data_IF_237514164054
#
_entry.id   IF_237514164054
#
_cell.length_a   1.000
_cell.length_b   1.000
_cell.length_c   1.000
_cell.angle_alpha   90.00
_cell.angle_beta   90.00
_cell.angle_gamma   90.00
#
_symmetry.space_group_name_H-M   'P 1'
#
loop_
_entity.id
_entity.type
_entity.pdbx_description
1 polymer ?
#
# COMPACT_ATOMS: atom_id res chain seq x y z
N UNK A 1 -28.84 18.69 -11.67
CA UNK A 1 -29.05 18.31 -9.99
C UNK A 1 -29.50 16.69 -10.67
N UNK A 2 -28.81 15.83 -10.16
CA UNK A 2 -28.42 14.09 -10.86
C UNK A 2 -29.05 13.27 -9.59
N UNK A 3 -30.32 13.09 -9.29
CA UNK A 3 -30.73 12.12 -8.32
C UNK A 3 -30.05 10.75 -8.55
N UNK A 4 -29.49 10.03 -7.52
CA UNK A 4 -28.96 8.55 -7.76
C UNK A 4 -29.09 8.22 -7.10
N UNK A 5 -30.47 6.94 -7.49
CA UNK A 5 -31.02 6.08 -6.51
C UNK A 5 -30.40 4.57 -6.83
N UNK A 6 -30.29 3.85 -5.91
CA UNK A 6 -29.52 2.82 -5.73
C UNK A 6 -28.06 2.33 -5.54
N UNK A 7 -28.00 1.73 -4.69
CA UNK A 7 -26.71 1.08 -4.26
C UNK A 7 -26.34 0.03 -5.10
N UNK A 8 -25.74 -0.24 -5.30
CA UNK A 8 -24.45 -1.52 -5.71
C UNK A 8 -23.18 -1.34 -5.24
N UNK A 9 -22.93 -2.37 -4.16
CA UNK A 9 -21.35 -2.13 -4.04
C UNK A 9 -20.66 -2.61 -5.12
N UNK A 10 -21.08 -2.05 -5.53
CA UNK A 10 -18.91 -1.75 -6.82
C UNK A 10 -18.30 -1.47 -5.86
N UNK A 11 -17.18 -2.01 -5.98
CA UNK A 11 -15.96 -1.21 -5.36
C UNK A 11 -15.63 -0.21 -6.17
N UNK A 12 -15.67 1.24 -5.04
CA UNK A 12 -15.79 2.45 -6.08
C UNK A 12 -13.62 1.73 -5.93
N UNK A 13 -13.04 1.60 -6.76
CA UNK A 13 -11.78 1.44 -7.28
C UNK A 13 -11.15 2.70 -7.66
N UNK A 14 -11.00 4.42 -7.15
CA UNK A 14 -10.62 5.25 -6.69
C UNK A 14 -8.93 4.57 -7.56
N UNK A 15 -9.08 4.28 -8.98
CA UNK A 15 -8.17 4.32 -9.80
C UNK A 15 -7.32 5.86 -10.32
N UNK A 16 -6.34 6.41 -9.50
CA UNK A 16 -5.45 7.43 -10.07
C UNK A 16 -5.03 6.45 -11.71
N UNK A 17 -5.16 6.73 -13.10
CA UNK A 17 -4.47 6.05 -13.87
C UNK A 17 -3.57 7.65 -14.30
N UNK A 18 -2.40 7.34 -14.28
CA UNK A 18 -1.21 8.03 -14.30
C UNK A 18 -0.97 7.60 -16.41
N UNK A 19 -1.06 8.44 -17.00
CA UNK A 19 -0.97 7.99 -18.47
C UNK A 19 0.33 9.07 -18.65
N UNK A 20 1.42 8.52 -18.39
CA UNK A 20 2.55 9.22 -18.99
C UNK A 20 3.23 9.30 -20.50
N UNK A 21 2.67 9.66 -21.39
CA UNK A 21 2.91 9.63 -22.49
C UNK A 21 3.37 11.17 -23.05
N UNK A 22 4.92 10.39 -24.00
CA UNK A 22 5.36 11.50 -24.97
C UNK A 22 4.48 11.87 -25.99
N UNK A 23 3.96 12.75 -25.70
CA UNK A 23 3.07 13.32 -26.97
C UNK A 23 3.88 13.94 -28.18
N UNK A 24 3.90 13.76 -29.34
CA UNK A 24 4.89 14.35 -30.50
C UNK A 24 3.43 15.96 -30.92
N UNK A 25 4.25 16.86 -30.42
CA UNK A 25 3.57 17.93 -30.52
C UNK A 25 3.49 18.68 -32.06
N UNK A 26 3.42 18.00 -32.68
CA UNK A 26 3.83 18.62 -33.87
C UNK A 26 2.45 17.71 -34.38
N UNK A 27 2.00 16.66 -34.11
CA UNK A 27 0.76 15.88 -34.91
C UNK A 27 -0.11 15.09 -33.86
N UNK A 28 -0.09 15.54 -32.58
CA UNK A 28 -1.67 15.35 -31.34
C UNK A 28 -1.53 13.99 -31.02
N UNK A 29 -0.86 13.18 -31.90
CA UNK A 29 -1.20 11.43 -31.23
C UNK A 29 0.30 11.11 -30.62
N UNK A 30 -0.64 10.07 -30.24
CA UNK A 30 0.39 9.32 -29.27
C UNK A 30 0.94 8.67 -29.81
N UNK A 31 2.33 8.57 -30.10
CA UNK A 31 3.13 7.63 -31.02
C UNK A 31 3.65 6.78 -30.39
N UNK A 32 3.04 5.15 -30.27
CA UNK A 32 3.89 4.37 -29.11
C UNK A 32 3.04 3.96 -27.97
N UNK A 33 2.89 2.62 -28.07
CA UNK A 33 2.35 1.32 -26.40
C UNK A 33 3.05 2.68 -25.44
N UNK A 34 2.49 3.03 -24.95
CA UNK A 34 3.02 4.25 -23.22
C UNK A 34 2.58 2.67 -22.47
N UNK A 35 3.47 2.02 -21.82
CA UNK A 35 3.02 1.24 -20.59
C UNK A 35 2.09 2.19 -19.89
N UNK A 36 0.60 1.45 -19.42
CA UNK A 36 0.31 1.98 -18.55
C UNK A 36 0.71 1.71 -17.01
N UNK A 37 0.55 2.50 -16.03
CA UNK A 37 0.56 2.03 -14.74
C UNK A 37 -1.01 2.31 -13.66
N UNK A 38 -1.39 1.20 -13.19
CA UNK A 38 -2.26 1.76 -11.44
C UNK A 38 -1.84 1.58 -10.58
N UNK A 39 -1.98 2.65 -9.97
CA UNK A 39 -1.48 2.90 -8.59
C UNK A 39 -2.81 2.53 -7.79
N UNK A 40 -2.97 1.41 -6.73
CA UNK A 40 -3.63 1.46 -5.75
C UNK A 40 -3.61 1.22 -4.46
N UNK A 41 -4.30 1.65 -3.71
CA UNK A 41 -4.22 1.84 -2.02
C UNK A 41 -4.19 0.42 -1.67
N UNK A 42 -3.37 0.05 -0.42
CA UNK A 42 -4.05 -1.64 -0.14
C UNK A 42 -5.21 -1.43 0.76
N UNK A 43 -4.87 -0.80 1.78
CA UNK A 43 -5.91 -1.30 3.48
C UNK A 43 -7.05 -0.42 3.03
N UNK A 44 -8.29 -1.32 2.82
CA UNK A 44 -9.27 -0.13 2.75
C UNK A 44 -9.95 -0.48 0.82
N UNK A 45 -8.75 -0.61 0.47
CA UNK A 45 -9.39 -0.87 -1.42
C UNK A 45 -9.02 -2.36 -1.77
N UNK A 46 -7.85 -2.48 -1.57
CA UNK A 46 -7.50 -4.09 -1.68
C UNK A 46 -7.95 -5.26 -0.97
N UNK A 47 -7.21 -5.10 0.33
CA UNK A 47 -7.51 -5.72 1.47
C UNK A 47 -8.42 -4.94 2.33
N UNK A 48 -9.49 -6.13 3.17
CA UNK A 48 -10.50 -5.59 4.10
C UNK A 48 -10.49 -5.65 5.14
N UNK A 49 -10.44 -5.20 6.16
CA UNK A 49 -10.68 -6.08 7.50
C UNK A 49 -12.23 -6.12 7.80
N UNK A 50 -12.51 -7.25 8.20
CA UNK A 50 -13.65 -8.01 9.21
C UNK A 50 -14.80 -6.69 9.77
N UNK A 51 -13.97 -5.69 10.48
CA UNK A 51 -14.61 -4.96 10.97
C UNK A 51 -15.41 -3.46 10.51
N UNK A 52 -14.68 -3.68 9.32
CA UNK A 52 -14.98 -2.25 8.56
C UNK A 52 -16.26 -3.11 7.79
N UNK A 53 -16.40 -4.19 7.19
CA UNK A 53 -17.48 -4.95 6.38
C UNK A 53 -18.60 -5.51 7.08
N UNK A 54 -18.32 -5.81 8.30
CA UNK A 54 -19.54 -6.24 9.27
C UNK A 54 -20.57 -5.70 9.64
N UNK A 55 -20.39 -4.16 9.27
CA UNK A 55 -21.61 -3.06 9.78
C UNK A 55 -22.50 -2.68 8.38
N UNK A 56 -21.75 -3.26 7.08
CA UNK A 56 -22.39 -4.06 5.84
C UNK A 56 -23.38 -5.32 5.54
N UNK A 57 -23.27 -5.98 6.41
CA UNK A 57 -24.03 -7.36 6.63
C UNK A 57 -22.71 -8.08 5.88
N UNK A 58 -21.69 -8.11 5.56
CA UNK A 58 -20.84 -8.87 4.99
C UNK A 58 -19.89 -9.64 6.39
N UNK A 59 -20.06 -11.34 6.35
CA UNK A 59 -19.57 -11.97 7.30
C UNK A 59 -18.21 -12.79 6.82
N UNK A 60 -17.59 -13.09 8.32
CA UNK A 60 -16.67 -14.22 7.54
C UNK A 60 -17.13 -15.34 8.41
N UNK A 61 -17.08 -16.40 7.49
CA UNK A 61 -17.59 -17.68 8.11
C UNK A 61 -16.84 -19.36 8.02
N UNK A 62 -15.56 -18.57 7.69
CA UNK A 62 -14.27 -19.58 8.05
C UNK A 62 -13.28 -18.68 7.81
N UNK A 63 -12.20 -18.79 9.04
CA UNK A 63 -10.77 -18.24 9.01
C UNK A 63 -10.07 -19.94 9.23
N UNK A 64 -9.11 -20.13 8.43
CA UNK A 64 -7.88 -20.49 8.86
C UNK A 64 -6.55 -19.98 8.41
N UNK A 65 -6.01 -19.30 9.97
CA UNK A 65 -4.73 -18.22 9.89
C UNK A 65 -3.76 -19.34 9.22
N UNK A 66 -3.27 -21.08 9.85
CA UNK A 66 -2.20 -21.58 9.23
C UNK A 66 -2.40 -21.84 7.66
N UNK A 67 -3.35 -22.55 6.86
CA UNK A 67 -3.25 -21.87 5.43
C UNK A 67 -3.51 -20.54 4.68
N UNK A 68 -3.82 -19.85 5.77
CA UNK A 68 -3.87 -18.33 5.33
C UNK A 68 -5.15 -17.73 4.31
N UNK A 69 -6.34 -18.90 4.75
CA UNK A 69 -7.40 -18.52 3.83
C UNK A 69 -8.75 -17.99 4.58
N UNK A 70 -9.67 -17.65 4.19
CA UNK A 70 -10.90 -17.10 4.57
C UNK A 70 -11.87 -17.06 3.95
N UNK A 71 -13.03 -17.17 4.11
CA UNK A 71 -14.59 -17.56 3.33
C UNK A 71 -15.44 -16.06 3.71
N UNK A 72 -15.13 -15.36 3.39
CA UNK A 72 -16.70 -13.69 3.28
C UNK A 72 -17.63 -13.58 2.39
N UNK A 73 -18.78 -13.91 3.23
CA UNK A 73 -19.81 -13.77 2.87
C UNK A 73 -20.86 -12.62 2.80
N UNK A 74 -21.28 -12.15 1.83
CA UNK A 74 -22.47 -10.87 1.61
C UNK A 74 -23.68 -11.25 2.03
N UNK A 75 -24.98 -10.22 2.29
CA UNK A 75 -26.00 -10.35 2.59
C UNK A 75 -26.96 -11.32 1.98
N UNK A 76 -26.72 -10.75 0.41
CA UNK A 76 -27.02 -12.52 -0.76
C UNK A 76 -26.59 -13.60 -0.71
N UNK A 77 -25.69 -13.60 0.19
CA UNK A 77 -25.61 -14.91 0.70
C UNK A 77 -24.03 -15.28 -0.51
N UNK A 78 -23.50 -14.33 -1.27
CA UNK A 78 -22.22 -14.40 -1.93
C UNK A 78 -21.24 -14.73 -1.06
N UNK A 79 -20.41 -16.23 -1.47
CA UNK A 79 -19.36 -16.49 -0.43
C UNK A 79 -18.17 -15.63 -1.62
N UNK A 80 -17.02 -15.33 -1.04
CA UNK A 80 -15.99 -15.04 -1.89
C UNK A 80 -14.52 -15.90 -1.05
N UNK A 81 -14.05 -16.71 -1.91
CA UNK A 81 -12.46 -17.20 -0.91
C UNK A 81 -11.85 -15.71 -1.07
N UNK A 82 -10.98 -16.00 -0.12
CA UNK A 82 -9.96 -14.74 0.49
C UNK A 82 -8.90 -15.32 0.90
N UNK A 83 -7.53 -14.78 0.77
CA UNK A 83 -6.43 -14.32 1.07
C UNK A 83 -6.63 -13.97 2.20
N UNK A 84 -6.10 -14.91 3.42
CA UNK A 84 -6.16 -13.92 5.23
C UNK A 84 -4.83 -13.54 5.38
N UNK A 85 -4.42 -12.17 5.84
CA UNK A 85 -3.29 -11.55 6.39
C UNK A 85 -3.44 -11.38 7.42
N UNK A 86 -2.34 -11.60 8.08
CA UNK A 86 -2.53 -10.97 9.93
C UNK A 86 -2.06 -9.50 9.96
N UNK A 87 -2.99 -9.39 11.34
CA UNK A 87 -2.42 -8.17 11.42
C UNK A 87 -2.86 -7.98 13.27
N UNK A 88 -1.83 -6.95 14.00
CA UNK A 88 -1.56 -6.84 14.84
C UNK A 88 -2.62 -5.63 15.19
N UNK A 89 -3.02 -4.93 14.90
CA UNK A 89 -3.72 -3.57 15.11
C UNK A 89 -5.16 -3.91 14.63
N UNK A 90 -5.51 -4.22 13.68
CA UNK A 90 -7.11 -4.25 12.96
C UNK A 90 -8.12 -5.18 13.23
N UNK A 91 -7.21 -6.71 13.52
CA UNK A 91 -7.83 -7.56 12.82
C UNK A 91 -7.26 -8.23 11.67
N UNK A 92 -7.66 -9.52 11.39
CA UNK A 92 -7.39 -9.91 10.12
C UNK A 92 -8.02 -9.43 9.10
N UNK A 93 -6.86 -8.99 7.60
CA UNK A 93 -7.25 -8.72 6.69
C UNK A 93 -7.60 -9.39 5.45
N UNK A 94 -8.17 -9.31 4.67
CA UNK A 94 -9.13 -10.40 3.94
C UNK A 94 -9.10 -9.54 1.72
N UNK A 95 -8.23 -10.09 1.11
CA UNK A 95 -8.21 -9.59 -0.03
C UNK A 95 -8.84 -11.10 -0.80
N UNK A 96 -10.02 -10.54 -1.64
CA UNK A 96 -10.77 -11.50 -2.59
C UNK A 96 -9.31 -12.51 -3.60
N UNK A 97 -9.41 -13.93 -3.89
CA UNK A 97 -8.68 -14.34 -4.92
C UNK A 97 -8.81 -13.82 -6.14
N UNK A 98 -10.11 -13.40 -6.54
CA UNK A 98 -10.48 -12.67 -7.38
C UNK A 98 -9.73 -11.45 -8.02
N UNK A 99 -9.99 -10.71 -6.32
CA UNK A 99 -8.85 -9.15 -6.92
C UNK A 99 -7.40 -9.63 -7.35
N UNK A 100 -6.50 -10.52 -6.56
CA UNK A 100 -5.65 -11.17 -6.90
C UNK A 100 -5.55 -11.47 -8.73
N UNK A 101 -6.31 -12.31 -9.71
CA UNK A 101 -6.75 -12.88 -10.40
C UNK A 101 -6.51 -10.76 -11.45
N UNK A 102 -7.26 -10.36 -10.89
CA UNK A 102 -7.48 -9.15 -11.62
C UNK A 102 -6.45 -8.38 -11.75
N UNK A 103 -5.31 -8.10 -10.37
CA UNK A 103 -3.76 -7.60 -10.47
C UNK A 103 -3.44 -8.46 -11.83
N UNK A 104 -3.29 -9.81 -11.72
CA UNK A 104 -2.44 -10.63 -12.38
C UNK A 104 -2.90 -10.29 -13.99
N UNK A 105 -3.96 -10.06 -14.40
CA UNK A 105 -4.65 -10.12 -15.56
C UNK A 105 -4.06 -8.79 -16.38
N UNK A 106 -4.42 -7.78 -15.29
CA UNK A 106 -3.81 -6.32 -16.16
C UNK A 106 -2.56 -6.52 -16.04
N UNK A 107 -1.48 -7.31 -15.11
CA UNK A 107 0.12 -7.00 -15.66
C UNK A 107 -0.09 -7.58 -16.73
N UNK A 108 -0.76 -8.99 -16.76
CA UNK A 108 -0.23 -9.86 -18.16
C UNK A 108 -0.53 -8.56 -19.15
N UNK A 109 -1.71 -7.89 -19.30
CA UNK A 109 -1.26 -7.00 -20.29
C UNK A 109 -0.74 -6.00 -20.80
N UNK A 110 0.24 -6.49 -20.15
CA UNK A 110 1.41 -5.08 -20.27
C UNK A 110 1.77 -3.77 -19.28
N UNK A 111 0.38 -3.74 -18.45
CA UNK A 111 0.01 -2.49 -16.93
C UNK A 111 1.08 -2.86 -16.37
N UNK A 112 1.88 -1.64 -16.00
CA UNK A 112 2.43 -1.74 -14.65
C UNK A 112 1.96 -1.78 -13.35
N UNK A 113 1.34 -1.82 -12.46
CA UNK A 113 0.67 -2.14 -11.38
C UNK A 113 1.44 -1.61 -9.74
N UNK A 114 1.02 -0.82 -9.17
CA UNK A 114 2.14 -0.32 -8.02
C UNK A 114 0.76 -0.37 -6.78
N UNK A 115 1.48 -0.96 -5.94
CA UNK A 115 0.56 -0.48 -4.21
C UNK A 115 1.08 0.39 -4.02
N UNK A 116 0.08 1.43 -3.26
CA UNK A 116 0.70 2.36 -2.66
C UNK A 116 0.09 2.04 -1.28
N UNK A 117 0.70 2.41 0.09
CA UNK A 117 -0.45 2.25 1.48
C UNK A 117 0.58 3.13 2.75
N UNK A 118 -0.18 3.86 3.29
CA UNK A 118 0.19 4.18 4.59
C UNK A 118 1.00 3.20 5.68
N UNK A 119 0.95 2.20 5.35
CA UNK A 119 1.60 1.35 6.27
C UNK A 119 2.80 1.47 6.51
N UNK A 120 3.67 0.65 7.31
CA UNK A 120 4.83 0.87 7.94
C UNK A 120 5.64 -0.76 7.27
N UNK A 121 6.89 -0.26 6.88
CA UNK A 121 7.49 -0.86 6.18
C UNK A 121 7.35 -2.73 6.43
N UNK A 122 8.13 -2.78 7.69
CA UNK A 122 7.63 -4.23 8.52
C UNK A 122 6.20 -4.85 8.19
N UNK A 123 5.42 -3.97 7.99
CA UNK A 123 3.79 -4.86 8.08
C UNK A 123 3.98 -5.06 6.30
N UNK A 124 4.25 -4.24 5.58
CA UNK A 124 4.21 -4.40 3.91
C UNK A 124 5.37 -5.16 4.03
N UNK A 125 6.74 -5.68 4.10
CA UNK A 125 7.46 -7.16 3.76
C UNK A 125 6.99 -8.28 4.42
N UNK A 126 6.34 -7.87 5.39
CA UNK A 126 5.48 -9.55 6.17
C UNK A 126 4.50 -9.76 5.15
N UNK A 127 3.66 -8.78 4.94
CA UNK A 127 2.64 -9.41 3.54
C UNK A 127 3.23 -9.97 2.46
N UNK A 128 3.91 -9.01 1.99
CA UNK A 128 4.80 -9.17 0.75
C UNK A 128 4.63 -10.37 -0.06
N UNK A 129 5.06 -11.85 0.40
CA UNK A 129 4.87 -13.11 0.06
C UNK A 129 3.59 -13.47 -0.19
N UNK A 130 2.60 -12.43 0.16
CA UNK A 130 1.07 -12.82 0.05
C UNK A 130 0.46 -12.27 -1.21
N UNK A 131 0.65 -10.85 -0.98
CA UNK A 131 0.28 -9.99 -1.92
C UNK A 131 0.19 -10.58 -3.35
N UNK A 132 -0.69 -10.24 -3.97
CA UNK A 132 0.02 -10.49 -6.20
C UNK A 132 1.26 -9.82 -6.65
N UNK A 133 1.64 -10.34 -7.49
CA UNK A 133 2.67 -9.91 -7.76
C UNK A 133 2.59 -8.43 -8.12
N UNK A 134 3.27 -7.07 -7.98
CA UNK A 134 3.64 -6.01 -8.21
C UNK A 134 4.44 -5.47 -9.46
N UNK A 135 4.80 -4.61 -9.13
CA UNK A 135 6.04 -3.93 -10.47
C UNK A 135 6.75 -3.08 -9.14
N UNK A 136 5.86 -1.98 -8.29
CA UNK A 136 6.32 -1.39 -7.08
C UNK A 136 5.64 -1.20 -5.95
N UNK A 137 6.19 -1.11 -4.49
CA UNK A 137 5.20 -0.64 -3.62
C UNK A 137 5.81 0.43 -2.97
N UNK A 138 4.75 1.32 -2.56
CA UNK A 138 4.89 2.66 -1.91
C UNK A 138 4.36 2.52 -0.63
N UNK A 139 5.40 2.65 0.96
CA UNK A 139 4.73 2.65 2.25
C UNK A 139 5.18 3.76 3.05
N UNK A 140 4.64 3.66 3.92
CA UNK A 140 5.15 4.83 4.39
C UNK A 140 4.74 6.16 4.16
N UNK A 141 3.56 5.98 3.79
CA UNK A 141 2.94 7.52 3.18
C UNK A 141 3.72 8.43 1.69
N UNK A 142 4.53 7.21 1.67
CA UNK A 142 5.72 7.84 0.07
C UNK A 142 7.51 7.76 0.56
N UNK A 143 7.22 7.68 1.53
CA UNK A 143 8.94 7.87 2.32
C UNK A 143 9.81 6.61 2.19
N UNK A 144 8.95 5.14 1.29
CA UNK A 144 9.96 4.29 0.84
C UNK A 144 9.48 3.96 -0.62
N UNK A 145 10.18 3.28 -1.60
CA UNK A 145 9.57 2.61 -2.81
C UNK A 145 10.07 1.14 -2.04
N UNK A 146 9.88 0.43 -3.09
CA UNK A 146 10.39 -0.92 -2.71
C UNK A 146 10.44 -1.58 -4.20
N UNK A 147 11.47 -2.06 -4.54
CA UNK A 147 10.98 -2.56 -6.05
C UNK A 147 11.65 -4.15 -6.22
N UNK A 148 11.07 -4.86 -7.08
CA UNK A 148 11.40 -6.32 -7.38
C UNK A 148 12.89 -6.01 -7.95
N UNK A 149 13.66 -6.98 -7.07
CA UNK A 149 15.11 -7.02 -7.43
C UNK A 149 15.36 -7.99 -8.94
N UNK A 150 16.16 -7.05 -9.98
CA UNK A 150 16.37 -7.37 -10.56
C UNK A 150 16.47 -9.18 -10.98
N UNK A 151 17.67 -9.95 -9.78
CA UNK A 151 17.93 -10.53 -9.87
C UNK A 151 17.04 -11.72 -9.53
N UNK A 152 15.48 -11.26 -8.95
CA UNK A 152 14.67 -12.62 -8.70
C UNK A 152 13.62 -12.36 -10.27
N UNK A 153 13.98 -11.11 -10.50
CA UNK A 153 12.85 -11.14 -11.88
C UNK A 153 12.52 -13.19 -12.30
N UNK A 154 13.17 -13.45 -12.52
CA UNK A 154 13.02 -14.85 -12.72
C UNK A 154 12.41 -16.11 -12.19
N UNK A 155 11.83 -15.53 -10.78
CA UNK A 155 11.37 -16.67 -9.83
C UNK A 155 9.99 -15.41 -9.25
N UNK A 156 9.17 -16.07 -9.79
CA UNK A 156 8.17 -14.63 -9.05
C UNK A 156 7.45 -15.39 -7.31
N UNK A 157 7.98 -16.39 -6.95
CA UNK A 157 7.83 -16.76 -5.89
C UNK A 157 8.85 -16.25 -4.78
N UNK A 158 9.77 -15.75 -5.03
CA UNK A 158 10.97 -15.50 -4.34
C UNK A 158 11.50 -14.17 -4.71
N UNK A 159 10.65 -13.26 -4.87
CA UNK A 159 10.93 -11.70 -5.27
C UNK A 159 11.71 -11.43 -3.66
N UNK A 160 12.89 -11.44 -4.29
CA UNK A 160 13.32 -10.19 -3.38
C UNK A 160 13.37 -8.81 -3.38
N UNK A 161 12.82 -8.07 -2.31
CA UNK A 161 12.80 -6.41 -2.55
C UNK A 161 13.41 -5.44 -2.25
N UNK A 162 13.95 -4.79 -2.97
CA UNK A 162 14.95 -3.59 -2.49
C UNK A 162 14.77 -1.87 -2.60
N UNK A 163 15.26 -1.25 -1.67
CA UNK A 163 14.63 0.12 -1.54
C UNK A 163 15.41 0.50 -3.29
N UNK A 164 14.06 1.22 -3.44
CA UNK A 164 14.66 2.16 -4.92
C UNK A 164 15.82 3.58 -4.43
N UNK A 165 16.62 3.04 -5.10
CA UNK A 165 18.30 3.86 -4.55
C UNK A 165 18.16 5.38 -4.61
N UNK A 166 17.19 5.58 -6.13
CA UNK A 166 17.50 6.87 -6.26
C UNK A 166 16.49 7.51 -5.56
N UNK A 167 15.41 7.33 -4.96
CA UNK A 167 14.00 7.58 -4.06
C UNK A 167 14.74 8.11 -3.14
N UNK A 168 15.29 7.06 -2.42
CA UNK A 168 16.13 6.91 -1.25
C UNK A 168 17.44 8.16 -1.14
N UNK A 169 18.09 8.39 -1.89
CA UNK A 169 19.00 9.42 -2.00
C UNK A 169 18.19 10.80 -2.07
N UNK A 170 16.77 11.07 -2.65
CA UNK A 170 16.27 12.10 -3.40
C UNK A 170 15.69 12.79 -1.45
N UNK A 171 15.54 11.81 -0.87
CA UNK A 171 15.18 11.58 0.56
C UNK A 171 16.55 12.34 1.71
N UNK A 172 17.60 11.52 1.12
CA UNK A 172 18.26 11.80 2.34
C UNK A 172 18.51 13.48 2.74
N UNK A 173 18.45 14.65 1.95
CA UNK A 173 18.53 16.45 1.89
C UNK A 173 17.39 16.50 3.41
N UNK A 174 16.49 15.87 3.54
CA UNK A 174 15.23 16.06 4.31
C UNK A 174 15.43 15.35 5.37
N UNK A 175 15.88 13.90 5.48
CA UNK A 175 15.66 13.01 6.41
C UNK A 175 17.09 12.18 7.10
N UNK A 176 17.86 12.95 6.57
CA UNK A 176 19.30 11.89 6.90
C UNK A 176 19.27 10.75 5.85
N UNK A 177 20.52 10.39 6.10
CA UNK A 177 21.25 8.66 5.32
C UNK A 177 20.06 7.67 5.81
N UNK A 178 19.71 6.88 4.49
CA UNK A 178 19.17 5.83 4.57
C UNK A 178 19.56 4.78 5.74
N UNK A 179 18.82 4.52 6.83
CA UNK A 179 18.80 3.63 7.66
C UNK A 179 17.92 2.09 7.51
N UNK A 180 18.11 0.97 7.19
CA UNK A 180 17.38 -0.03 7.62
C UNK A 180 16.72 0.43 8.81
N UNK A 181 15.15 0.49 8.66
CA UNK A 181 13.82 0.95 9.95
C UNK A 181 14.45 0.32 11.28
N UNK A 182 14.20 1.27 12.04
CA UNK A 182 14.61 1.04 13.50
C UNK A 182 15.96 0.61 13.89
N UNK A 183 17.25 0.67 13.50
CA UNK A 183 18.27 1.12 13.72
C UNK A 183 18.57 1.94 14.66
N UNK A 184 18.10 3.12 14.07
CA UNK A 184 18.78 3.91 15.00
C UNK A 184 17.18 5.04 15.13
N UNK A 185 17.03 5.09 16.24
CA UNK A 185 16.14 5.78 17.18
C UNK A 185 15.82 7.22 16.41
N UNK A 186 14.18 7.98 16.81
CA UNK A 186 13.97 8.94 16.08
C UNK A 186 15.27 10.52 16.90
N UNK A 187 15.32 9.96 17.83
CA UNK A 187 15.88 11.28 18.32
C UNK A 187 17.15 11.57 18.23
N UNK A 188 17.93 10.39 17.63
CA UNK A 188 19.62 10.71 17.05
C UNK A 188 19.67 10.54 16.08
N UNK A 189 18.13 10.47 14.91
CA UNK A 189 18.32 10.49 13.21
C UNK A 189 18.58 12.18 12.89
N UNK A 190 19.31 12.32 11.83
CA UNK A 190 19.74 13.55 11.09
C UNK A 190 19.18 13.81 10.36
N UNK A 191 19.01 15.49 9.96
CA UNK A 191 17.73 15.96 8.85
C UNK A 191 17.03 17.19 9.69
N UNK A 192 16.42 18.01 8.58
CA UNK A 192 15.51 18.57 9.24
C UNK A 192 14.16 18.21 8.98
N UNK A 193 13.41 17.24 8.66
CA UNK A 193 12.68 16.51 9.51
C UNK A 193 12.66 15.71 11.02
N UNK A 194 13.84 15.44 11.29
CA UNK A 194 13.92 14.86 12.82
C UNK A 194 14.20 15.95 13.62
N UNK A 195 14.85 17.37 12.99
CA UNK A 195 14.70 18.26 14.03
C UNK A 195 13.14 19.18 14.33
N UNK A 196 12.61 18.81 13.30
CA UNK A 196 11.73 19.29 13.30
C UNK A 196 10.44 17.82 14.47
N UNK A 197 10.66 16.80 14.52
CA UNK A 197 10.40 15.87 15.23
C UNK A 197 10.91 16.22 16.83
N UNK A 198 12.10 16.30 16.60
CA UNK A 198 12.20 16.38 18.20
C UNK A 198 11.70 18.18 18.68
N UNK A 199 11.71 19.34 17.82
CA UNK A 199 11.57 20.59 18.49
C UNK A 199 9.30 20.19 18.71
N UNK A 200 8.94 19.60 18.26
CA UNK A 200 7.77 18.62 18.47
C UNK A 200 7.30 18.49 19.62
N UNK A 201 8.15 17.25 20.18
CA UNK A 201 8.48 16.65 21.10
C UNK A 201 8.66 17.49 22.06
N UNK A 202 9.84 18.19 22.28
CA UNK A 202 9.76 19.37 23.32
C UNK A 202 9.27 20.35 23.35
N UNK A 203 8.42 20.55 22.57
CA UNK A 203 6.96 21.52 23.04
C UNK A 203 5.96 20.68 23.61
N UNK A 204 5.97 19.09 23.79
CA UNK A 204 4.97 18.50 24.60
C UNK A 204 3.91 17.54 23.74
N UNK A 205 4.24 17.70 21.99
CA UNK A 205 3.39 17.64 21.50
C UNK A 205 4.29 15.66 21.20
N UNK A 206 3.22 15.18 21.70
CA UNK A 206 2.59 13.39 21.31
C UNK A 206 3.15 13.37 19.55
N UNK A 207 4.41 12.56 19.55
CA UNK A 207 4.51 12.36 17.91
C UNK A 207 5.22 10.64 18.23
N UNK A 208 4.74 10.15 16.76
CA UNK A 208 5.47 8.69 16.83
C UNK A 208 6.05 7.98 15.62
N UNK A 209 7.36 8.14 15.85
CA UNK A 209 8.31 7.92 14.20
C UNK A 209 8.21 6.54 14.66
N UNK A 210 8.05 5.77 15.06
CA UNK A 210 8.58 4.35 14.95
C UNK A 210 8.20 3.34 13.72
N UNK A 211 9.12 3.12 13.07
CA UNK A 211 8.98 2.26 11.77
C UNK A 211 8.73 3.25 10.34
N UNK A 212 9.12 4.30 10.40
CA UNK A 212 8.69 5.11 9.19
C UNK A 212 10.30 6.15 9.29
N UNK A 213 10.78 5.86 7.93
CA UNK A 213 12.15 6.57 7.41
C UNK A 213 11.98 8.68 7.14
N UNK A 214 10.83 8.29 6.56
CA UNK A 214 11.07 9.84 6.64
C UNK A 214 9.46 10.54 6.68
N UNK A 215 9.03 10.17 7.94
CA UNK A 215 8.20 10.95 8.29
C UNK A 215 7.74 10.40 9.91
N UNK A 216 6.20 10.86 10.58
CA UNK A 216 6.39 10.67 11.29
C UNK A 216 4.57 11.50 11.57
N UNK A 217 4.58 10.56 13.07
CA UNK A 217 3.08 11.46 13.50
C UNK A 217 3.03 12.03 14.25
N UNK A 218 2.40 13.29 14.59
CA UNK A 218 2.13 13.85 15.16
C UNK A 218 0.44 14.39 15.95
N UNK A 219 0.24 14.48 17.05
CA UNK A 219 -1.01 14.01 17.82
C UNK A 219 -1.12 15.52 18.32
N UNK A 220 -2.19 16.28 17.92
CA UNK A 220 -2.21 17.95 17.32
C UNK A 220 -3.59 18.49 18.29
N UNK A 221 -4.41 17.26 19.02
CA UNK A 221 -5.06 17.78 19.87
C UNK A 221 -5.63 16.52 21.11
N UNK A 222 -5.19 16.49 22.33
CA UNK A 222 -5.90 15.50 23.27
C UNK A 222 -7.56 15.21 22.56
N UNK A 223 -8.16 13.98 22.74
CA UNK A 223 -8.86 13.39 22.07
C UNK A 223 -9.87 13.85 23.83
N UNK A 224 -10.32 14.75 23.84
CA UNK A 224 -11.45 15.43 25.04
C UNK A 224 -12.08 14.27 25.22
#
# INVERSE_FOLDING_TARGET
MVSISGWSIVPVFMYFSITIGTCNPEQGQFVGKVPLAVFSDLDGTLLHYAKHFTAHGVTVTKEDPVGRVGIVKNEDGEARLCRLFQSSALGNGFMSYRSMDLVDRLRQSGVKFAIISGARSSTMLERLPHLPFVDAIVCETGSRIYLPSPASASKPSRVRWEPDPEWTAALAPAAGAYSPTDATPPEEREGPLWDLYRRLAAAGLRVDARGYAASFRALVRDAA
#
